data_IF_541384865076
#
_entry.id   IF_541384865076
#
_cell.length_a   1.000
_cell.length_b   1.000
_cell.length_c   1.000
_cell.angle_alpha   90.00
_cell.angle_beta   90.00
_cell.angle_gamma   90.00
#
_symmetry.space_group_name_H-M   'P 1'
#
loop_
_entity.id
_entity.type
_entity.pdbx_description
1 polymer ?
#
# COMPACT_ATOMS: atom_id res chain seq x y z
N UNK A 1 3.85 -17.24 17.74
CA UNK A 1 2.90 -17.47 17.39
C UNK A 1 2.07 -15.83 17.70
N UNK A 2 2.73 -14.62 17.44
CA UNK A 2 2.20 -13.53 17.88
C UNK A 2 1.08 -13.25 16.53
N UNK A 3 0.41 -13.78 15.20
CA UNK A 3 -0.09 -13.34 14.41
C UNK A 3 -1.23 -13.72 15.00
N UNK A 4 -1.90 -14.64 15.88
CA UNK A 4 -2.98 -14.93 16.12
C UNK A 4 -3.99 -13.98 16.99
N UNK A 5 -3.15 -13.48 17.78
CA UNK A 5 -3.92 -12.57 18.62
C UNK A 5 -4.58 -10.81 17.82
N UNK A 6 -3.36 -10.28 17.22
CA UNK A 6 -3.96 -9.42 16.26
C UNK A 6 -4.95 -9.46 15.62
N UNK A 7 -4.71 -10.99 14.72
CA UNK A 7 -5.96 -11.87 13.40
C UNK A 7 -7.49 -11.43 14.59
N UNK A 8 -7.35 -12.03 16.03
CA UNK A 8 -8.34 -12.66 17.14
C UNK A 8 -9.07 -11.01 17.38
N UNK A 9 -8.41 -9.77 17.49
CA UNK A 9 -8.50 -8.29 18.06
C UNK A 9 -9.05 -7.66 16.64
N UNK A 10 -8.69 -8.35 15.80
CA UNK A 10 -9.58 -7.60 14.29
C UNK A 10 -10.34 -8.01 13.46
N UNK A 11 -11.29 -8.99 14.09
CA UNK A 11 -12.29 -9.58 13.69
C UNK A 11 -13.92 -8.20 13.97
N UNK A 12 -13.41 -6.80 14.75
CA UNK A 12 -14.79 -6.04 14.27
C UNK A 12 -14.70 -5.13 13.15
N UNK A 13 -13.30 -5.41 12.72
CA UNK A 13 -12.96 -4.68 11.37
C UNK A 13 -13.31 -5.40 9.90
N UNK A 14 -14.16 -6.60 9.97
CA UNK A 14 -14.40 -7.45 8.78
C UNK A 14 -15.12 -6.64 7.94
N UNK A 15 -14.82 -6.04 6.61
CA UNK A 15 -15.68 -5.58 5.44
C UNK A 15 -15.22 -3.92 5.76
N UNK A 16 -14.68 -3.71 6.68
CA UNK A 16 -14.62 -1.92 6.90
C UNK A 16 -13.67 -1.52 6.21
N UNK A 17 -14.48 -0.38 5.38
CA UNK A 17 -13.91 0.13 4.24
C UNK A 17 -12.65 1.61 5.46
N UNK A 18 -11.63 1.82 4.70
CA UNK A 18 -10.55 2.56 4.81
C UNK A 18 -10.92 4.13 4.07
N UNK A 19 -11.67 4.70 4.72
CA UNK A 19 -12.30 6.26 4.27
C UNK A 19 -11.10 7.32 4.05
N UNK A 20 -9.62 7.31 4.59
CA UNK A 20 -9.09 8.23 4.63
C UNK A 20 -8.31 8.33 3.65
N UNK A 21 -8.27 9.48 2.54
CA UNK A 21 -7.36 9.64 1.41
C UNK A 21 -6.11 9.45 1.38
N UNK A 22 -5.70 7.82 0.41
CA UNK A 22 -4.08 7.28 0.64
C UNK A 22 -3.49 7.19 -0.86
N UNK A 23 -2.15 7.53 -0.83
CA UNK A 23 -1.38 7.27 -1.85
C UNK A 23 -0.49 6.01 -1.03
N UNK A 24 -0.48 4.86 -2.46
CA UNK A 24 0.57 3.52 -1.95
C UNK A 24 1.36 3.52 -3.04
N UNK A 25 2.74 3.47 -2.41
CA UNK A 25 3.76 3.53 -3.12
C UNK A 25 4.51 2.19 -3.00
N UNK A 26 5.43 1.27 -3.63
CA UNK A 26 5.49 -0.53 -3.62
C UNK A 26 6.73 -0.52 -4.93
N UNK A 27 7.77 -1.05 -4.99
CA UNK A 27 9.12 -1.78 -5.45
C UNK A 27 8.28 -2.72 -6.13
N UNK A 28 8.80 -3.03 -7.44
CA UNK A 28 8.12 -4.01 -8.14
C UNK A 28 9.24 -5.47 -8.19
N UNK A 29 10.50 -5.33 -7.36
CA UNK A 29 10.84 -6.39 -6.69
C UNK A 29 10.50 -6.87 -5.10
N UNK A 30 9.72 -5.95 -4.45
CA UNK A 30 9.55 -5.97 -3.37
C UNK A 30 8.71 -7.14 -3.00
N UNK A 31 9.38 -8.15 -2.15
CA UNK A 31 9.24 -9.45 -1.80
C UNK A 31 7.41 -9.46 -0.97
N UNK A 32 6.98 -8.35 -0.90
CA UNK A 32 5.21 -7.90 -0.47
C UNK A 32 4.60 -7.75 -1.58
N UNK A 33 5.16 -6.94 -2.37
CA UNK A 33 4.44 -7.11 -3.72
C UNK A 33 3.94 -8.30 -4.67
N UNK A 34 4.90 -8.81 -4.42
CA UNK A 34 5.28 -10.16 -5.39
C UNK A 34 4.63 -11.72 -4.58
N UNK A 35 4.19 -11.19 -3.40
CA UNK A 35 3.30 -12.77 -2.85
C UNK A 35 2.47 -12.94 -3.58
N UNK A 36 1.76 -14.31 -3.18
CA UNK A 36 0.91 -14.91 -4.31
C UNK A 36 -0.68 -13.88 -3.98
N UNK A 37 -1.08 -13.63 -5.48
CA UNK A 37 -2.35 -13.13 -4.66
C UNK A 37 -2.44 -11.17 -4.46
N UNK A 38 -1.18 -11.08 -4.11
CA UNK A 38 -1.08 -9.45 -3.59
C UNK A 38 -1.08 -8.61 -4.91
N UNK A 39 -0.86 -9.06 -6.36
CA UNK A 39 -0.66 -7.90 -6.97
C UNK A 39 -2.44 -7.78 -7.65
N UNK A 40 -3.01 -8.84 -7.79
CA UNK A 40 -4.54 -9.07 -8.33
C UNK A 40 -4.97 -8.29 -7.42
N UNK A 41 -5.03 -8.53 -6.24
CA UNK A 41 -5.40 -7.99 -5.12
C UNK A 41 -5.82 -6.02 -5.23
N UNK A 42 -4.04 -5.78 -5.74
CA UNK A 42 -3.67 -4.75 -5.92
C UNK A 42 -4.29 -3.76 -7.36
N UNK A 43 -4.36 -4.72 -8.24
CA UNK A 43 -4.78 -3.94 -9.57
C UNK A 43 -5.57 -4.30 -9.99
N UNK A 44 -6.74 -5.49 -9.40
CA UNK A 44 -8.00 -6.17 -10.03
C UNK A 44 -8.78 -5.52 -9.38
N UNK A 45 -8.50 -4.05 -8.62
CA UNK A 45 -9.84 -3.56 -7.61
C UNK A 45 -10.23 -4.03 -6.23
N UNK A 46 -9.13 -5.25 -5.87
CA UNK A 46 -8.94 -5.59 -4.35
C UNK A 46 -9.33 -4.35 -3.31
N UNK A 47 -7.96 -3.90 -3.96
CA UNK A 47 -7.75 -2.35 -2.64
C UNK A 47 -7.99 -1.44 -2.73
N UNK A 48 -8.77 -1.13 -3.75
CA UNK A 48 -9.93 -0.01 -4.32
C UNK A 48 -10.87 0.07 -3.50
N UNK A 49 -11.31 -1.16 -3.46
CA UNK A 49 -13.19 -1.35 -2.54
C UNK A 49 -12.66 -1.49 -1.19
N UNK A 50 -11.46 -2.10 -0.94
CA UNK A 50 -11.11 -1.80 0.53
C UNK A 50 -11.01 -0.53 1.18
N UNK A 51 -10.29 0.29 0.44
CA UNK A 51 -9.53 1.81 0.20
C UNK A 51 -10.01 2.92 -0.95
N UNK A 52 -11.78 3.30 -0.85
CA UNK A 52 -12.58 3.82 -1.60
C UNK A 52 -11.74 5.19 -2.11
N UNK A 53 -11.25 5.99 -1.05
CA UNK A 53 -9.79 6.94 -1.70
C UNK A 53 -8.62 6.51 -1.83
N UNK A 54 -8.43 5.43 -2.17
CA UNK A 54 -6.78 5.51 -2.94
C UNK A 54 -6.61 6.14 -4.32
N UNK A 55 -5.18 6.85 -4.42
CA UNK A 55 -5.27 7.62 -5.62
C UNK A 55 -4.25 6.02 -6.13
N UNK A 56 -4.05 6.32 -7.45
CA UNK A 56 -3.36 5.37 -8.65
C UNK A 56 -2.32 5.16 -7.93
N UNK A 57 -2.36 3.29 -7.51
CA UNK A 57 -0.79 2.55 -7.31
C UNK A 57 0.43 3.25 -7.71
N UNK A 58 1.51 3.29 -7.22
CA UNK A 58 2.91 3.56 -8.21
C UNK A 58 3.64 2.49 -7.44
N UNK A 59 4.18 1.77 -8.93
CA UNK A 59 5.01 0.58 -8.55
C UNK A 59 6.35 1.29 -9.43
N UNK A 60 6.82 1.40 -8.31
CA UNK A 60 9.12 1.64 -8.82
C UNK A 60 9.61 0.64 -9.31
N UNK A 61 10.21 0.90 -10.59
CA UNK A 61 11.19 -0.21 -11.24
C UNK A 61 12.41 0.12 -11.27
N UNK A 62 12.55 -1.52 -10.63
CA UNK A 62 13.90 -1.76 -10.10
C UNK A 62 14.05 -1.39 -8.72
N UNK A 63 13.04 -1.19 -8.01
CA UNK A 63 13.09 -0.69 -6.18
C UNK A 63 12.88 -2.15 -5.29
N UNK A 64 13.09 -2.51 -4.59
CA UNK A 64 13.02 -3.19 -3.56
C UNK A 64 12.65 -2.76 -2.45
N UNK A 65 12.89 -3.55 -1.04
CA UNK A 65 12.02 -3.34 0.32
C UNK A 65 11.45 -1.85 0.70
N UNK A 66 12.73 -1.22 0.76
CA UNK A 66 12.90 -0.04 1.20
C UNK A 66 13.06 1.22 -0.01
N UNK A 67 12.16 1.45 -0.32
CA UNK A 67 11.87 2.03 -1.41
C UNK A 67 12.50 4.02 -0.67
N UNK A 68 12.22 4.19 0.27
CA UNK A 68 12.63 5.16 1.20
C UNK A 68 14.17 5.60 1.29
N UNK A 69 14.81 4.62 1.28
CA UNK A 69 16.36 4.16 0.89
C UNK A 69 17.03 4.61 0.06
N UNK A 70 16.49 3.53 -0.76
CA UNK A 70 17.12 2.91 -2.50
C UNK A 70 16.33 4.26 -3.62
N UNK A 71 15.41 5.10 -2.97
CA UNK A 71 14.77 6.04 -4.01
C UNK A 71 14.29 6.98 -3.34
N UNK A 72 14.99 8.05 -2.40
CA UNK A 72 14.92 8.77 -1.31
C UNK A 72 14.19 9.95 -1.93
N UNK A 73 14.66 10.82 -2.29
CA UNK A 73 14.32 11.96 -3.69
C UNK A 73 12.13 11.21 -4.06
N UNK A 74 12.83 10.54 -4.89
CA UNK A 74 11.20 10.23 -5.54
C UNK A 74 10.19 9.90 -4.40
N UNK A 75 10.56 9.04 -3.31
CA UNK A 75 9.54 9.07 -2.44
C UNK A 75 9.23 10.38 -1.63
N UNK A 76 9.98 11.05 -1.56
CA UNK A 76 10.06 12.51 -0.44
C UNK A 76 9.09 13.20 -1.52
N UNK A 77 8.89 13.30 -2.89
CA UNK A 77 8.35 14.53 -4.07
C UNK A 77 6.92 13.85 -3.90
N UNK A 78 7.02 12.55 -3.53
CA UNK A 78 5.38 12.15 -3.62
C UNK A 78 4.54 11.90 -2.25
N UNK A 79 5.39 12.13 -1.60
CA UNK A 79 4.72 12.62 -0.09
C UNK A 79 4.38 14.00 0.04
N UNK A 80 5.75 15.20 -0.43
CA UNK A 80 5.05 16.55 -0.78
C UNK A 80 4.17 16.92 -1.90
N UNK A 81 3.93 16.38 -2.74
CA UNK A 81 3.19 16.45 -4.28
C UNK A 81 1.71 15.56 -3.25
N UNK A 82 1.92 14.74 -2.33
CA UNK A 82 0.63 14.50 -1.94
C UNK A 82 -0.34 15.02 -0.91
N UNK A 83 0.66 15.56 0.17
CA UNK A 83 0.39 16.71 0.86
C UNK A 83 -0.19 17.88 0.39
N UNK A 84 0.36 18.48 -0.83
CA UNK A 84 -0.18 19.47 -1.48
C UNK A 84 -1.34 19.91 -1.94
N UNK A 85 -2.25 18.99 -2.10
CA UNK A 85 -3.70 18.78 -2.59
C UNK A 85 -4.44 18.92 -1.26
N UNK A 86 -4.10 19.30 0.01
CA UNK A 86 -5.29 19.36 1.52
C UNK A 86 -4.98 20.49 2.00
#
# INVERSE_FOLDING_TARGET
>A
LCSYRNWELSAPWTGAPIKVPTKFIVGDIDLTYNAPGVQDYIHRGGFKASVPNLEDVIVMEGVNHFINQEKPNEVSNHICEFFSMF
#
